data_IF_557472205282
#
_entry.id   IF_557472205282
#
_cell.length_a   1.000
_cell.length_b   1.000
_cell.length_c   1.000
_cell.angle_alpha   90.00
_cell.angle_beta   90.00
_cell.angle_gamma   90.00
#
_symmetry.space_group_name_H-M   'P 1'
#
loop_
_entity.id
_entity.type
_entity.pdbx_description
1 polymer ?
#
# COMPACT_ATOMS: atom_id res chain seq x y z
N UNK A 1 2.12 5.03 -9.09
CA UNK A 1 2.47 5.23 -7.72
C UNK A 1 3.84 5.40 -7.56
N UNK A 2 4.25 6.53 -7.31
CA UNK A 2 6.08 6.60 -6.67
C UNK A 2 5.49 6.66 -4.93
N UNK A 3 6.94 6.98 -4.44
CA UNK A 3 7.12 7.46 -3.43
C UNK A 3 6.90 8.60 -2.91
N UNK A 4 6.25 9.08 -1.93
CA UNK A 4 5.51 10.19 -1.66
C UNK A 4 7.09 10.94 -1.31
N UNK A 5 7.09 12.41 -1.83
CA UNK A 5 8.08 13.18 -1.75
C UNK A 5 7.62 13.95 -0.36
N UNK A 6 8.91 14.60 0.34
CA UNK A 6 9.21 15.46 1.32
C UNK A 6 8.58 16.87 0.70
N UNK A 7 8.87 17.04 -0.10
CA UNK A 7 8.29 18.55 -1.05
C UNK A 7 6.74 18.57 -1.02
N UNK A 8 6.05 17.26 -1.17
CA UNK A 8 4.65 17.57 -0.76
C UNK A 8 3.79 17.33 0.40
N UNK A 9 5.08 16.54 1.58
CA UNK A 9 4.41 16.10 2.64
C UNK A 9 5.49 15.84 3.18
N UNK A 10 5.95 17.07 4.34
CA UNK A 10 7.36 17.62 4.75
C UNK A 10 7.39 16.47 6.19
N UNK A 11 6.61 16.23 7.30
CA UNK A 11 6.36 15.47 8.34
C UNK A 11 6.35 13.60 7.87
N UNK A 12 5.84 13.38 6.49
CA UNK A 12 5.11 12.19 6.14
C UNK A 12 6.23 11.03 6.90
N UNK A 13 7.87 11.34 6.58
CA UNK A 13 8.36 10.24 6.93
C UNK A 13 9.25 10.33 8.43
N UNK A 14 8.39 11.50 9.19
CA UNK A 14 8.23 11.53 10.51
C UNK A 14 6.81 10.85 11.48
N UNK A 15 6.03 10.86 10.76
CA UNK A 15 5.23 10.34 10.85
C UNK A 15 4.86 8.47 10.51
N UNK A 16 5.20 8.42 9.15
CA UNK A 16 5.28 7.18 8.72
C UNK A 16 6.45 6.18 8.39
N UNK A 17 6.28 5.50 9.55
CA UNK A 17 7.51 4.78 10.06
C UNK A 17 8.19 3.77 8.71
N UNK A 18 6.96 3.19 8.28
CA UNK A 18 7.24 2.19 7.38
C UNK A 18 6.50 2.63 5.77
N UNK A 19 7.50 3.60 5.18
CA UNK A 19 6.96 4.40 3.88
C UNK A 19 6.57 3.08 2.70
N UNK A 20 5.96 2.75 1.97
CA UNK A 20 5.74 1.76 0.84
C UNK A 20 4.96 2.63 -0.32
N UNK A 21 5.63 2.30 -1.17
CA UNK A 21 4.08 2.50 -2.82
C UNK A 21 4.84 1.37 -3.89
N UNK A 22 3.54 1.38 -5.03
CA UNK A 22 3.43 0.62 -6.04
C UNK A 22 4.71 0.51 -6.49
N UNK A 23 5.83 1.28 -6.92
CA UNK A 23 6.82 1.36 -7.65
C UNK A 23 7.98 0.57 -6.97
N UNK A 24 8.47 1.31 -5.19
CA UNK A 24 8.89 -0.03 -4.46
C UNK A 24 8.49 -1.69 -4.52
N UNK A 25 7.48 -1.39 -4.13
CA UNK A 25 6.52 -3.30 -4.39
C UNK A 25 6.58 -3.81 -5.85
N UNK A 26 7.02 -2.90 -6.77
CA UNK A 26 7.19 -3.81 -8.43
C UNK A 26 8.77 -4.25 -8.52
N UNK A 27 9.70 -3.05 -7.69
CA UNK A 27 10.68 -3.39 -7.44
C UNK A 27 11.03 -4.84 -6.88
N UNK A 28 10.92 -5.03 -5.93
CA UNK A 28 11.12 -6.13 -4.54
C UNK A 28 10.16 -6.84 -5.46
N UNK A 29 8.84 -7.03 -6.13
CA UNK A 29 8.66 -8.35 -7.18
C UNK A 29 9.80 -8.94 -8.28
N UNK A 30 10.47 -7.79 -8.74
CA UNK A 30 11.12 -7.98 -9.57
C UNK A 30 12.57 -8.77 -9.34
N UNK A 31 12.82 -8.14 -7.77
CA UNK A 31 13.70 -9.13 -7.08
C UNK A 31 13.41 -10.23 -6.49
N UNK A 32 12.79 -10.72 -6.58
CA UNK A 32 11.89 -12.21 -6.19
C UNK A 32 11.88 -11.98 -4.29
N UNK A 33 11.69 -10.45 -3.79
CA UNK A 33 11.91 -10.72 -2.33
C UNK A 33 10.50 -10.67 -2.20
N UNK A 34 9.12 -10.99 -2.57
CA UNK A 34 8.17 -11.63 -2.12
C UNK A 34 7.70 -13.28 -2.11
N UNK A 35 8.89 -13.73 -1.28
CA UNK A 35 9.13 -15.40 -1.31
C UNK A 35 7.80 -15.97 -0.31
N UNK A 36 7.09 -15.46 0.01
CA UNK A 36 5.88 -15.64 0.29
C UNK A 36 4.44 -14.68 0.04
N UNK A 37 3.20 -14.80 -0.13
CA UNK A 37 2.22 -14.31 -0.26
C UNK A 37 1.58 -13.37 1.19
N UNK A 38 2.39 -13.72 1.93
CA UNK A 38 1.72 -13.18 3.03
C UNK A 38 3.13 -11.80 3.25
N UNK A 39 4.66 -11.69 2.63
CA UNK A 39 5.23 -10.82 2.33
C UNK A 39 4.29 -9.28 1.12
N UNK A 40 3.70 -10.26 -0.18
CA UNK A 40 3.12 -9.04 -0.80
C UNK A 40 1.64 -8.17 -0.09
N UNK A 41 1.15 -8.96 0.68
CA UNK A 41 -0.22 -8.53 0.91
C UNK A 41 -0.10 -7.67 2.22
N UNK A 42 0.85 -8.01 2.98
CA UNK A 42 1.32 -7.04 3.92
C UNK A 42 2.09 -5.72 3.51
N UNK A 43 2.78 -5.64 2.32
CA UNK A 43 3.50 -4.14 1.58
C UNK A 43 1.70 -3.50 0.79
N UNK A 44 1.04 -4.71 0.30
CA UNK A 44 -0.09 -4.03 -0.24
C UNK A 44 -1.18 -3.19 0.91
N UNK A 45 -1.31 -3.68 1.81
CA UNK A 45 -1.85 -3.34 3.02
C UNK A 45 -1.45 -2.17 3.40
N UNK A 46 -0.60 -2.47 3.71
CA UNK A 46 0.89 -1.26 4.35
C UNK A 46 0.73 0.66 3.76
N UNK A 47 0.18 0.22 1.85
CA UNK A 47 -0.05 1.50 1.27
C UNK A 47 -1.16 1.61 1.98
N UNK A 48 -2.33 1.26 2.05
CA UNK A 48 -3.42 1.55 2.64
C UNK A 48 -3.48 1.96 3.76
N UNK A 49 -2.76 1.35 5.07
CA UNK A 49 -3.20 2.02 6.24
C UNK A 49 -2.19 3.10 6.39
N UNK A 50 -0.46 3.03 5.90
CA UNK A 50 0.08 4.57 5.68
C UNK A 50 -0.89 5.76 5.09
N UNK A 51 -1.53 5.55 4.36
CA UNK A 51 -2.59 6.26 3.65
C UNK A 51 -3.98 7.13 4.66
N UNK A 52 -4.29 5.83 5.04
CA UNK A 52 -5.48 6.63 6.26
C UNK A 52 -4.80 7.14 7.41
N UNK A 53 -3.54 6.93 7.97
CA UNK A 53 -2.99 7.16 9.16
C UNK A 53 -2.34 8.73 8.72
N UNK A 54 -2.01 8.96 7.80
CA UNK A 54 -1.61 10.36 7.41
C UNK A 54 -2.80 11.30 6.96
N UNK A 55 -3.41 10.94 6.32
CA UNK A 55 -4.43 11.78 5.56
C UNK A 55 -5.72 11.88 6.75
N UNK A 56 -6.43 13.00 6.08
CA UNK A 56 -7.75 13.14 6.42
C UNK A 56 -8.84 12.08 5.88
N UNK A 57 -9.81 11.43 7.20
CA UNK A 57 -10.62 10.69 6.57
C UNK A 57 -11.23 10.90 5.28
N UNK A 58 -11.52 12.25 5.03
CA UNK A 58 -12.67 12.77 4.05
C UNK A 58 -11.46 12.76 2.95
N UNK A 59 -10.50 13.26 3.37
CA UNK A 59 -9.43 13.16 2.17
C UNK A 59 -9.34 12.50 0.68
N UNK A 60 -9.34 12.74 -0.85
CA UNK A 60 -9.37 11.71 -2.17
C UNK A 60 -8.40 11.07 -1.90
N UNK A 61 -7.11 11.13 -0.72
CA UNK A 61 -6.49 10.01 -0.60
C UNK A 61 -7.20 8.71 -0.37
N UNK A 62 -7.37 9.06 1.24
CA UNK A 62 -8.51 8.45 1.99
C UNK A 62 -9.31 7.29 0.93
N UNK A 63 -10.01 8.13 -0.08
CA UNK A 63 -10.91 7.65 -1.06
C UNK A 63 -10.88 6.42 -2.13
N UNK A 64 -9.74 6.81 -2.13
CA UNK A 64 -8.66 6.16 -3.85
C UNK A 64 -8.08 4.90 -2.88
N UNK A 65 -7.62 5.11 -1.66
CA UNK A 65 -6.88 3.87 -0.75
C UNK A 65 -8.36 3.28 -0.35
N UNK A 66 -9.35 3.27 -0.06
CA UNK A 66 -10.42 2.40 0.44
C UNK A 66 -11.34 1.85 -0.91
N UNK A 67 -11.08 2.63 -2.01
CA UNK A 67 -11.46 2.11 -3.69
C UNK A 67 -10.26 0.86 -4.04
N UNK A 68 -9.07 1.19 -3.92
CA UNK A 68 -8.20 0.47 -3.94
C UNK A 68 -7.74 -0.70 -3.29
N UNK A 69 -7.85 -0.88 -1.87
CA UNK A 69 -8.08 -2.05 -0.80
C UNK A 69 -9.21 -2.62 -1.51
N UNK A 70 -10.30 -2.26 -1.61
CA UNK A 70 -11.60 -3.06 -2.14
C UNK A 70 -11.52 -4.20 -3.42
N UNK A 71 -10.45 -3.36 -4.72
CA UNK A 71 -9.84 -3.82 -5.88
C UNK A 71 -9.13 -5.05 -5.12
N UNK A 72 -7.89 -4.94 -4.59
CA UNK A 72 -7.20 -5.84 -4.27
C UNK A 72 -7.81 -6.87 -3.40
N UNK A 73 -8.91 -6.25 -2.93
CA UNK A 73 -8.98 -7.88 -2.14
C UNK A 73 -10.04 -8.50 -2.40
N UNK A 74 -10.64 -8.32 -3.58
CA UNK A 74 -11.32 -8.79 -4.71
C UNK A 74 -10.24 -10.08 -5.57
N UNK A 75 -8.85 -9.51 -6.19
CA UNK A 75 -7.80 -9.85 -7.02
C UNK A 75 -7.65 -10.96 -5.75
N UNK A 76 -7.33 -10.59 -4.68
CA UNK A 76 -6.59 -11.77 -3.95
C UNK A 76 -7.41 -13.14 -3.39
N UNK A 77 -9.41 -12.86 -3.70
CA UNK A 77 -10.03 -14.06 -3.48
C UNK A 77 -10.02 -14.67 -4.63
N UNK A 78 -10.12 -14.06 -5.80
CA UNK A 78 -10.09 -14.72 -7.43
C UNK A 78 -8.88 -15.39 -7.76
N UNK A 79 -7.61 -14.86 -6.92
CA UNK A 79 -6.26 -16.30 -7.49
C UNK A 79 -6.06 -16.63 -6.27
N UNK A 80 -6.97 -17.28 -5.69
CA UNK A 80 -7.06 -17.77 -4.54
C UNK A 80 -6.14 -18.00 -3.51
N UNK A 81 -5.66 -16.36 -3.08
CA UNK A 81 -4.10 -15.74 -2.19
C UNK A 81 -4.77 -15.53 -1.05
N UNK A 82 -6.25 -15.67 -0.76
CA UNK A 82 -6.77 -15.52 0.72
C UNK A 82 -8.07 -16.20 1.09
N UNK A 83 -8.50 -17.18 1.74
CA UNK A 83 -9.24 -17.96 2.22
C UNK A 83 -10.77 -17.06 1.83
N UNK A 84 -11.96 -17.96 0.91
CA UNK A 84 -12.99 -17.64 0.80
C UNK A 84 -13.66 -16.44 1.77
#
# INVERSE_FOLDING_TARGET
>A
MEPVKKSEAPDYYEIIRFPIDLKTMTERLKNRYYVTKKLFIADLQRIITNCREYNPPDSDYCKCANTLEKFFYFKLKEGGLIDK
#
